data_IF_627820544335
#
_entry.id   IF_627820544335
#
_cell.length_a   1.000
_cell.length_b   1.000
_cell.length_c   1.000
_cell.angle_alpha   90.00
_cell.angle_beta   90.00
_cell.angle_gamma   90.00
#
_symmetry.space_group_name_H-M   'P 1'
#
loop_
_entity.id
_entity.type
_entity.pdbx_description
1 polymer ?
#
# COMPACT_ATOMS: atom_id res chain seq x y z
N UNK A 1 13.19 -12.59 10.96
CA UNK A 1 11.67 -12.96 11.58
C UNK A 1 11.01 -11.82 11.49
N UNK A 2 9.85 -12.27 11.07
CA UNK A 2 9.07 -10.63 10.57
C UNK A 2 8.03 -9.73 11.48
N UNK A 3 8.01 -10.30 12.51
CA UNK A 3 7.15 -9.62 13.62
C UNK A 3 7.23 -8.20 13.99
N UNK A 4 6.03 -7.95 14.54
CA UNK A 4 5.77 -6.28 13.88
C UNK A 4 6.95 -6.06 15.57
N UNK A 5 7.63 -4.42 14.81
CA UNK A 5 7.98 -4.08 15.78
C UNK A 5 7.78 -2.62 15.83
N UNK A 6 7.02 -1.99 16.64
CA UNK A 6 6.66 -0.06 17.30
C UNK A 6 7.70 0.18 16.90
N UNK A 7 9.08 -0.02 17.20
CA UNK A 7 10.50 1.20 16.93
C UNK A 7 10.63 0.86 15.31
N UNK A 8 10.70 -0.18 14.63
CA UNK A 8 10.66 -0.31 13.25
C UNK A 8 9.64 0.84 12.88
N UNK A 9 7.72 0.85 13.13
CA UNK A 9 7.45 1.44 12.29
C UNK A 9 7.31 3.00 12.63
N UNK A 10 7.92 3.60 13.85
CA UNK A 10 8.17 4.73 14.11
C UNK A 10 9.24 5.08 13.50
N UNK A 11 10.46 4.48 12.77
CA UNK A 11 11.31 4.93 12.56
C UNK A 11 10.72 4.88 11.44
N UNK A 12 10.60 3.83 10.40
CA UNK A 12 10.04 4.07 8.88
C UNK A 12 9.25 5.33 8.71
N UNK A 13 8.24 5.39 9.67
CA UNK A 13 6.75 6.57 9.55
C UNK A 13 7.65 8.06 9.59
N UNK A 14 8.43 8.40 10.43
CA UNK A 14 9.33 9.55 10.78
C UNK A 14 10.15 9.54 9.54
N UNK A 15 10.71 8.72 8.97
CA UNK A 15 11.79 8.60 7.16
C UNK A 15 10.60 9.27 6.21
N UNK A 16 9.51 8.68 6.20
CA UNK A 16 8.94 8.77 5.65
C UNK A 16 7.45 10.17 5.39
N UNK A 17 7.76 10.79 6.43
CA UNK A 17 6.76 12.15 6.96
C UNK A 17 5.81 11.76 6.88
N UNK A 18 5.38 10.46 7.41
CA UNK A 18 3.57 10.05 7.88
C UNK A 18 3.63 10.16 9.69
N UNK A 19 2.87 10.81 9.53
CA UNK A 19 2.32 11.10 11.25
C UNK A 19 2.21 9.99 11.67
N UNK A 20 1.58 9.52 13.16
CA UNK A 20 1.23 8.05 13.94
C UNK A 20 -0.29 7.98 13.79
N UNK A 21 -0.59 9.11 13.32
CA UNK A 21 -2.59 9.21 13.72
C UNK A 21 -2.56 8.94 12.09
N UNK A 22 -2.06 8.99 11.09
CA UNK A 22 -2.17 8.46 10.09
C UNK A 22 -2.20 7.26 9.33
N UNK A 23 -3.37 6.83 8.46
CA UNK A 23 -3.79 5.42 8.28
C UNK A 23 -2.89 4.49 7.01
N UNK A 24 -1.73 4.21 7.12
CA UNK A 24 -1.32 3.66 5.67
C UNK A 24 -1.39 2.35 5.13
N UNK A 25 -2.02 2.90 3.89
CA UNK A 25 -2.39 1.39 3.30
C UNK A 25 -1.28 1.01 2.21
N UNK A 26 -0.77 -0.23 2.30
CA UNK A 26 -0.05 -0.89 1.58
C UNK A 26 -0.22 -1.82 0.26
N UNK A 27 0.11 -1.48 -0.49
CA UNK A 27 0.31 -2.37 -2.09
C UNK A 27 1.80 -2.71 -2.57
N UNK A 28 1.63 -4.09 -2.21
CA UNK A 28 3.51 -4.50 -2.81
C UNK A 28 2.88 -5.51 -4.19
N UNK A 29 3.58 -5.15 -4.82
CA UNK A 29 3.66 -6.20 -6.62
C UNK A 29 4.12 -4.83 -7.41
N UNK A 30 4.60 -6.35 -8.61
CA UNK A 30 5.37 -5.56 -9.87
C UNK A 30 4.60 -4.61 -10.73
N UNK A 31 4.52 -3.52 -10.96
CA UNK A 31 4.01 -2.12 -11.51
C UNK A 31 3.62 -2.79 -13.22
N UNK A 32 3.18 -3.87 -13.32
CA UNK A 32 3.08 -4.05 -15.10
C UNK A 32 1.14 -4.18 -15.01
N UNK A 33 1.15 -4.11 -16.30
CA UNK A 33 0.01 -3.86 -16.63
C UNK A 33 -1.36 -4.95 -16.87
N UNK A 34 -1.36 -6.17 -16.30
CA UNK A 34 -1.88 -7.00 -16.27
C UNK A 34 -2.28 -6.99 -14.62
N UNK A 35 -2.10 -6.15 -14.05
CA UNK A 35 -1.89 -5.62 -12.09
C UNK A 35 -2.77 -4.71 -12.10
N UNK A 36 -3.99 -3.72 -12.96
CA UNK A 36 -4.73 -3.06 -12.95
C UNK A 36 -4.70 -1.99 -11.85
N UNK A 37 -2.54 -1.55 -11.74
CA UNK A 37 -2.79 -0.64 -10.55
C UNK A 37 -3.42 0.90 -10.38
N UNK A 38 -4.34 0.89 -11.48
CA UNK A 38 -5.12 2.55 -11.87
C UNK A 38 -6.21 1.78 -10.91
N UNK A 39 -6.43 1.02 -10.72
CA UNK A 39 -8.08 0.25 -9.76
C UNK A 39 -7.83 0.67 -8.84
N UNK A 40 -6.19 0.54 -7.87
CA UNK A 40 -5.98 0.57 -6.81
C UNK A 40 -5.87 1.81 -6.35
N UNK A 41 -5.64 2.76 -7.39
CA UNK A 41 -5.59 4.31 -7.00
C UNK A 41 -7.32 4.54 -6.93
N UNK A 42 -7.94 4.21 -7.98
CA UNK A 42 -9.18 4.96 -7.95
C UNK A 42 -10.10 4.35 -6.38
N UNK A 43 -9.95 3.28 -5.95
CA UNK A 43 -9.94 2.50 -4.91
C UNK A 43 -9.61 3.45 -3.08
N UNK A 44 -8.23 3.60 -3.38
CA UNK A 44 -7.59 4.39 -2.94
C UNK A 44 -8.44 5.97 -2.09
N UNK A 45 -8.08 6.45 -3.33
CA UNK A 45 -9.17 7.63 -3.53
C UNK A 45 -10.68 7.56 -2.85
N UNK A 46 -11.37 6.79 -3.03
CA UNK A 46 -12.37 6.22 -2.11
C UNK A 46 -12.01 5.98 -0.89
N UNK A 47 -11.18 5.61 -0.21
CA UNK A 47 -10.52 5.39 0.99
C UNK A 47 -10.09 6.78 2.10
N UNK A 48 -9.53 7.68 1.23
CA UNK A 48 -9.08 8.84 0.93
C UNK A 48 -10.31 9.46 1.55
N UNK A 49 -11.67 9.59 1.31
CA UNK A 49 -12.97 10.40 1.51
C UNK A 49 -13.36 10.10 2.57
N UNK A 50 -12.54 8.54 3.43
CA UNK A 50 -13.44 8.35 4.65
C UNK A 50 -12.61 7.95 5.80
N UNK A 51 -11.23 7.92 5.52
CA UNK A 51 -10.24 7.42 6.74
C UNK A 51 -9.32 9.37 6.73
N UNK A 52 -9.65 10.08 5.79
CA UNK A 52 -9.37 11.83 6.08
C UNK A 52 -7.65 11.51 5.88
N UNK A 53 -7.10 11.53 6.66
CA UNK A 53 -5.48 11.26 7.07
C UNK A 53 -4.80 10.02 6.68
N UNK A 54 -4.64 9.91 5.17
CA UNK A 54 -4.30 8.32 4.86
C UNK A 54 -3.27 8.91 3.75
N UNK A 55 -1.87 7.50 4.22
CA UNK A 55 -1.35 7.44 3.11
C UNK A 55 -1.02 6.02 2.16
N UNK A 56 -0.89 6.37 0.78
CA UNK A 56 -0.48 5.21 -0.14
C UNK A 56 0.42 4.77 -0.21
N UNK A 57 1.18 3.63 0.17
CA UNK A 57 2.63 3.37 -0.20
C UNK A 57 2.35 2.15 -1.13
N UNK A 58 2.97 2.71 -2.51
CA UNK A 58 3.31 1.38 -3.54
C UNK A 58 4.47 0.91 -3.02
N UNK A 59 5.02 -0.71 -2.59
CA UNK A 59 6.13 -0.84 -2.76
C UNK A 59 6.45 -1.87 -4.05
N UNK A 60 7.18 -1.69 -4.83
CA UNK A 60 7.40 -2.44 -5.97
C UNK A 60 8.10 -1.49 -7.46
N UNK A 61 8.29 -2.28 -8.20
CA UNK A 61 8.70 -1.77 -9.70
C UNK A 61 8.21 -2.03 -10.99
N UNK A 62 8.20 -1.18 -11.57
CA UNK A 62 7.64 -1.94 -13.01
C UNK A 62 7.24 -0.39 -14.13
N UNK A 63 7.36 -1.00 -15.15
CA UNK A 63 7.39 -0.32 -16.46
C UNK A 63 5.81 0.93 -16.39
N UNK A 64 5.09 0.62 -15.85
CA UNK A 64 3.58 1.45 -15.67
C UNK A 64 4.23 2.40 -14.40
N UNK A 65 5.18 2.75 -13.48
CA UNK A 65 5.58 3.90 -12.50
C UNK A 65 5.09 5.20 -13.44
N UNK A 66 5.35 5.62 -14.40
CA UNK A 66 5.16 6.94 -14.80
C UNK A 66 3.34 7.26 -15.25
N UNK A 67 3.11 5.81 -15.66
CA UNK A 67 1.58 6.00 -15.75
C UNK A 67 0.50 6.22 -14.61
N UNK A 68 1.45 5.59 -13.44
CA UNK A 68 0.70 5.76 -12.26
C UNK A 68 0.46 6.88 -11.36
N UNK A 69 1.90 7.49 -11.34
CA UNK A 69 2.38 8.74 -11.12
C UNK A 69 1.46 10.10 -11.59
N UNK A 70 1.20 9.66 -13.22
CA UNK A 70 0.43 10.80 -14.05
C UNK A 70 -1.21 10.35 -13.56
N UNK A 71 -1.63 9.27 -13.41
CA UNK A 71 -2.76 9.16 -12.98
C UNK A 71 -3.58 9.25 -11.61
N UNK A 72 -2.26 9.47 -10.59
CA UNK A 72 -2.41 10.08 -9.16
C UNK A 72 -2.51 11.52 -9.10
N UNK A 73 -1.93 12.11 -10.06
CA UNK A 73 -1.77 13.77 -10.13
C UNK A 73 -3.61 13.95 -10.56
N UNK A 74 -3.93 13.29 -11.79
CA UNK A 74 -5.39 13.37 -11.96
C UNK A 74 -6.04 13.05 -11.22
N UNK A 75 -5.68 11.89 -10.24
CA UNK A 75 -6.78 12.35 -9.30
C UNK A 75 -6.72 12.81 -7.87
N UNK A 76 -5.51 14.10 -8.07
CA UNK A 76 -5.13 14.67 -6.89
C UNK A 76 -4.65 14.20 -5.31
N UNK A 77 -3.89 12.78 -5.55
CA UNK A 77 -3.41 11.86 -4.68
C UNK A 77 -1.79 12.05 -4.89
N UNK A 78 -1.02 12.81 -5.25
CA UNK A 78 0.27 12.69 -5.32
C UNK A 78 0.63 12.89 -4.35
N UNK A 79 0.56 13.84 -2.84
CA UNK A 79 1.19 14.58 -1.73
C UNK A 79 0.58 12.96 -0.80
N UNK A 80 -0.12 11.83 -1.16
CA UNK A 80 -0.69 11.22 -0.15
C UNK A 80 -0.03 9.75 -0.75
N UNK A 81 0.63 9.41 -1.84
CA UNK A 81 1.16 8.48 -2.34
C UNK A 81 2.81 8.45 -2.15
N UNK A 82 3.14 7.25 -1.42
CA UNK A 82 4.99 7.09 -1.11
C UNK A 82 4.68 6.02 -2.15
N UNK A 83 5.78 6.23 -3.04
CA UNK A 83 6.45 5.61 -3.75
C UNK A 83 8.05 5.03 -3.71
N UNK A 84 7.59 3.39 -2.99
CA UNK A 84 9.05 2.60 -2.78
C UNK A 84 9.16 2.15 -4.05
N UNK A 85 10.68 1.71 -4.08
CA UNK A 85 11.52 0.80 -5.44
C UNK A 85 11.29 -0.86 -4.80
N UNK A 86 12.09 -1.69 -4.79
CA UNK A 86 12.04 -3.32 -4.49
C UNK A 86 12.49 -3.75 -2.90
N UNK A 87 14.23 -2.76 -3.44
CA UNK A 87 14.71 -2.99 -1.71
C UNK A 87 14.57 -1.70 -0.64
N UNK A 88 13.96 -2.48 -0.06
CA UNK A 88 12.84 -1.79 1.54
C UNK A 88 13.11 -3.14 2.28
N UNK A 89 13.10 -2.48 3.81
CA UNK A 89 12.97 -3.74 4.81
C UNK A 89 11.39 -3.75 4.87
N UNK A 90 11.47 -5.05 4.63
CA UNK A 90 9.78 -5.38 4.39
C UNK A 90 9.21 -5.70 5.84
N UNK A 91 9.77 -5.99 6.21
CA UNK A 91 9.54 -5.99 8.21
C UNK A 91 8.88 -4.98 8.72
N UNK A 92 10.15 -3.28 8.49
CA UNK A 92 9.67 -2.36 8.82
C UNK A 92 8.58 -1.60 8.07
N UNK A 93 8.22 -2.01 6.81
CA UNK A 93 6.86 -1.35 5.69
C UNK A 93 6.18 -2.01 6.33
N UNK A 94 5.76 -3.44 6.83
CA UNK A 94 4.31 -3.66 7.62
C UNK A 94 4.48 -3.99 8.34
N UNK A 95 5.15 -3.28 9.48
CA UNK A 95 5.07 -2.59 10.75
C UNK A 95 4.81 -1.21 10.15
N UNK A 96 4.80 -0.70 10.31
CA UNK A 96 4.49 0.82 9.59
C UNK A 96 3.40 0.57 8.46
N UNK A 97 2.38 0.05 8.22
CA UNK A 97 1.39 0.15 7.70
C UNK A 97 0.31 -0.81 8.62
N UNK A 98 -1.15 0.12 8.26
CA UNK A 98 -2.55 -0.24 9.05
C UNK A 98 -3.28 -1.17 8.29
N UNK A 99 -3.37 -0.99 6.65
CA UNK A 99 -4.12 -2.24 5.82
C UNK A 99 -3.02 -2.43 4.42
N UNK A 100 -3.18 -3.31 4.12
CA UNK A 100 -2.78 -4.04 2.54
C UNK A 100 -4.22 -4.05 1.93
N UNK A 101 -4.03 -3.40 0.44
CA UNK A 101 -4.83 -3.30 -0.64
C UNK A 101 -4.25 -4.02 -1.52
N UNK A 102 -5.23 -4.67 -2.40
CA UNK A 102 -5.00 -5.81 -3.36
C UNK A 102 -6.23 -5.84 -4.16
N UNK A 103 -5.63 -5.79 -5.78
CA UNK A 103 -6.80 -6.69 -6.61
C UNK A 103 -7.42 -7.59 -6.12
N UNK A 104 -8.26 -8.57 -6.04
CA UNK A 104 -8.12 -9.89 -6.53
C UNK A 104 -7.79 -10.45 -7.92
N UNK A 105 -6.47 -11.62 -7.32
CA UNK A 105 -6.03 -12.31 -8.39
C UNK A 105 -6.50 -13.89 -7.73
N UNK A 106 -7.14 -14.30 -8.55
CA UNK A 106 -7.72 -15.60 -7.91
C UNK A 106 -6.80 -17.06 -7.57
N UNK A 107 -5.93 -17.18 -7.71
CA UNK A 107 -5.00 -18.30 -7.56
C UNK A 107 -3.28 -18.39 -7.04
N UNK A 108 -2.75 -16.93 -6.26
CA UNK A 108 -1.44 -17.22 -5.68
C UNK A 108 -1.94 -16.02 -4.20
N UNK A 109 -2.90 -14.74 -3.87
CA UNK A 109 -3.05 -14.20 -3.14
C UNK A 109 -3.16 -14.83 -1.83
N UNK A 110 -3.65 -16.28 -1.57
CA UNK A 110 -4.31 -16.82 -0.15
C UNK A 110 -2.82 -17.07 0.66
N UNK A 111 -1.87 -16.71 0.52
CA UNK A 111 -0.52 -17.26 0.91
C UNK A 111 0.04 -15.65 1.88
N UNK A 112 0.33 -14.58 1.26
CA UNK A 112 -0.06 -13.69 1.78
C UNK A 112 -0.98 -13.27 3.14
N UNK A 113 -2.19 -13.41 2.26
CA UNK A 113 -3.17 -12.74 3.42
C UNK A 113 -3.23 -14.00 5.05
N UNK A 114 -3.27 -15.20 4.71
CA UNK A 114 -3.03 -16.02 5.76
C UNK A 114 -1.88 -15.58 6.44
N UNK A 115 -0.95 -14.89 6.51
CA UNK A 115 0.31 -14.27 7.29
C UNK A 115 -0.32 -13.23 7.53
N UNK A 116 -1.04 -12.40 7.28
CA UNK A 116 -1.63 -11.22 7.39
C UNK A 116 -2.64 -11.21 8.59
N UNK A 117 -3.59 -12.27 8.28
CA UNK A 117 -4.62 -12.03 9.35
C UNK A 117 -4.13 -12.62 11.23
N UNK A 118 -3.18 -13.27 10.95
CA UNK A 118 -2.57 -13.87 12.44
C UNK A 118 -2.17 -12.54 12.38
N UNK A 119 -1.93 -11.32 12.17
CA UNK A 119 -0.70 -10.21 12.54
C UNK A 119 -1.61 -8.65 13.17
N UNK A 120 -3.34 -9.10 12.77
CA UNK A 120 -4.21 -7.83 13.35
C UNK A 120 -4.54 -6.75 12.13
N UNK A 121 -3.51 -7.07 10.84
CA UNK A 121 -3.86 -6.24 9.71
C UNK A 121 -5.01 -6.30 9.25
N UNK A 122 -6.02 -4.84 8.88
CA UNK A 122 -7.25 -5.02 8.09
C UNK A 122 -6.71 -5.65 6.56
N UNK A 123 -7.05 -5.82 5.85
CA UNK A 123 -6.99 -6.20 4.43
C UNK A 123 -8.21 -6.23 4.23
N UNK A 124 -8.09 -4.88 2.99
CA UNK A 124 -9.21 -4.17 1.90
C UNK A 124 -8.41 -4.95 0.45
N UNK A 125 -10.07 -6.03 0.09
CA UNK A 125 -9.91 -6.14 -0.97
C UNK A 125 -11.10 -5.29 -1.85
N UNK A 126 -10.52 -4.38 -3.03
CA UNK A 126 -11.46 -3.96 -4.19
C UNK A 126 -12.15 -5.17 -5.02
N UNK A 127 -13.36 -4.87 -5.27
CA UNK A 127 -13.82 -5.73 -6.18
C UNK A 127 -13.76 -4.69 -7.40
N UNK A 128 -13.25 -4.86 -8.70
CA UNK A 128 -12.73 -4.46 -9.72
C UNK A 128 -14.53 -5.32 -10.92
N UNK A 129 -15.30 -4.79 -11.04
CA UNK A 129 -16.10 -4.89 -12.53
C UNK A 129 -15.28 -5.08 -13.52
#
# INVERSE_FOLDING_TARGET
DYSYSLDKRNAWRRAHGVDGNEVVFLNVGRWTKQKNQIFILRLYKELQSTFGLSRLVFAGDGELKDKLVRVARELHLEKNIIWLSNEHDMQALYSASDAMIFRRCMRGCLWPWSKLKRRGFRVYVGYGL
#
